data_IF_949723248101
#
_entry.id   IF_949723248101
#
_cell.length_a   1.000
_cell.length_b   1.000
_cell.length_c   1.000
_cell.angle_alpha   90.00
_cell.angle_beta   90.00
_cell.angle_gamma   90.00
#
_symmetry.space_group_name_H-M   'P 1'
#
loop_
_entity.id
_entity.type
_entity.pdbx_description
1 polymer ?
#
# COMPACT_ATOMS: atom_id res chain seq x y z
N UNK A 1 17.65 -12.23 3.68
CA UNK A 1 18.31 -10.86 3.80
C UNK A 1 17.46 -9.69 3.90
N UNK A 2 16.81 -9.55 2.79
CA UNK A 2 15.34 -8.61 2.59
C UNK A 2 14.31 -8.39 3.59
N UNK A 3 13.74 -9.61 3.88
CA UNK A 3 13.41 -9.66 5.06
C UNK A 3 13.22 -9.36 6.21
N UNK A 4 14.75 -9.51 6.71
CA UNK A 4 15.31 -9.31 7.80
C UNK A 4 15.52 -7.59 8.07
N UNK A 5 16.08 -7.04 7.13
CA UNK A 5 16.23 -5.71 7.01
C UNK A 5 14.90 -4.81 7.35
N UNK A 6 14.26 -5.35 6.15
CA UNK A 6 12.61 -4.64 6.50
C UNK A 6 12.12 -4.84 8.26
N UNK A 7 12.24 -5.77 8.36
CA UNK A 7 12.04 -6.58 10.07
C UNK A 7 12.75 -5.23 11.36
N UNK A 8 13.95 -4.62 10.83
CA UNK A 8 14.47 -3.86 11.66
C UNK A 8 14.11 -2.56 11.58
N UNK A 9 13.21 -2.27 10.88
CA UNK A 9 12.38 -0.90 10.92
C UNK A 9 11.54 -1.03 12.10
N UNK A 10 10.93 -2.20 12.17
CA UNK A 10 9.96 -2.65 13.69
C UNK A 10 10.16 -2.97 14.69
N UNK A 11 11.34 -3.99 14.84
CA UNK A 11 11.40 -5.00 16.01
C UNK A 11 11.81 -4.29 17.11
N UNK A 12 12.30 -2.75 17.25
CA UNK A 12 13.05 -2.14 18.35
C UNK A 12 11.33 -1.49 18.80
N UNK A 13 10.36 -1.10 18.25
CA UNK A 13 9.06 -0.42 19.00
C UNK A 13 8.61 -1.56 19.74
N UNK A 14 7.81 -1.65 21.00
CA UNK A 14 6.93 -2.20 21.93
C UNK A 14 8.13 -2.90 23.04
N UNK A 15 9.19 -2.99 22.82
CA UNK A 15 10.27 -3.38 23.32
C UNK A 15 10.37 -2.48 25.05
N UNK A 16 10.68 -3.08 26.06
CA UNK A 16 10.32 -2.66 27.46
C UNK A 16 11.63 -2.51 28.10
N UNK A 17 12.33 -1.60 28.25
CA UNK A 17 13.24 -0.76 28.83
C UNK A 17 13.28 -0.44 30.27
N UNK A 18 13.84 0.01 30.82
CA UNK A 18 14.60 0.25 32.35
C UNK A 18 13.78 1.79 32.33
N UNK A 19 13.57 2.33 31.44
CA UNK A 19 12.74 3.91 31.54
C UNK A 19 11.41 3.47 30.84
N UNK A 20 10.66 2.56 30.81
CA UNK A 20 9.19 2.00 30.02
C UNK A 20 9.67 1.32 28.56
N UNK A 21 8.61 1.28 27.70
CA UNK A 21 8.56 0.80 26.36
C UNK A 21 8.69 2.08 25.62
N UNK A 22 9.79 1.90 24.77
CA UNK A 22 10.46 2.07 23.86
C UNK A 22 9.13 2.29 22.36
N UNK A 23 9.11 3.01 21.61
CA UNK A 23 8.36 3.27 20.13
C UNK A 23 9.34 4.42 19.60
N UNK A 24 9.35 4.08 18.36
CA UNK A 24 10.48 4.48 17.35
C UNK A 24 10.15 5.23 16.51
N UNK A 25 10.25 6.30 15.71
CA UNK A 25 10.03 6.70 14.45
C UNK A 25 8.25 7.18 14.70
N UNK A 26 7.65 6.67 13.24
CA UNK A 26 6.22 7.00 12.81
C UNK A 26 5.12 6.20 14.26
N UNK A 27 6.34 4.98 14.60
CA UNK A 27 5.32 3.68 15.37
C UNK A 27 4.91 4.79 17.12
N UNK A 28 5.92 6.08 17.08
CA UNK A 28 5.30 6.95 18.88
C UNK A 28 4.15 7.44 18.21
N UNK A 29 3.43 7.31 17.40
CA UNK A 29 1.97 7.93 17.25
C UNK A 29 1.45 6.52 16.27
N UNK A 30 1.39 6.27 14.92
CA UNK A 30 0.90 5.18 14.72
C UNK A 30 0.19 3.70 14.71
N UNK A 31 1.52 3.87 15.66
CA UNK A 31 2.07 2.19 16.29
C UNK A 31 1.38 1.80 17.48
N UNK A 32 1.06 3.31 18.25
CA UNK A 32 0.28 3.19 19.59
C UNK A 32 -1.26 2.96 19.09
N UNK A 33 -1.32 4.06 18.30
CA UNK A 33 -2.80 4.10 18.04
C UNK A 33 -3.57 2.47 17.26
N UNK A 34 -2.72 1.93 16.63
CA UNK A 34 -3.19 0.30 16.21
C UNK A 34 -3.52 -0.51 17.38
N UNK A 35 -2.36 -0.59 18.39
CA UNK A 35 -2.16 -1.15 19.39
C UNK A 35 -3.49 -0.88 20.38
N UNK A 36 -4.07 0.12 20.41
CA UNK A 36 -5.13 0.47 21.09
C UNK A 36 -6.46 0.29 20.29
N UNK A 37 -6.63 -0.21 18.96
CA UNK A 37 -7.34 -0.47 18.01
C UNK A 37 -7.90 -1.88 18.53
N UNK A 38 -6.61 -2.69 18.33
CA UNK A 38 -6.66 -4.43 18.04
C UNK A 38 -7.38 -4.44 19.67
N UNK A 39 -6.74 -4.11 20.68
CA UNK A 39 -7.17 -4.06 22.29
C UNK A 39 -8.38 -4.29 22.36
N UNK A 40 -9.48 -2.69 21.58
CA UNK A 40 -10.70 -2.53 21.92
C UNK A 40 -11.33 -3.42 20.83
N UNK A 41 -10.82 -3.83 20.34
CA UNK A 41 -11.23 -4.81 18.61
C UNK A 41 -11.05 -6.59 19.47
N UNK A 42 -10.44 -6.80 19.90
CA UNK A 42 -10.28 -7.77 20.85
C UNK A 42 -11.31 -8.31 22.11
N UNK A 43 -11.51 -6.85 22.37
CA UNK A 43 -12.88 -7.08 23.61
C UNK A 43 -13.99 -6.89 23.01
N UNK A 44 -14.37 -6.67 21.65
CA UNK A 44 -15.11 -7.32 20.91
C UNK A 44 -16.08 -5.37 21.35
N UNK A 45 -14.78 -4.22 21.15
CA UNK A 45 -15.40 -3.00 21.31
C UNK A 45 -15.36 -2.01 19.92
N UNK A 46 -16.43 -1.84 19.49
CA UNK A 46 -16.36 -0.46 18.26
C UNK A 46 -16.03 1.04 18.66
N UNK A 47 -15.74 0.67 20.05
CA UNK A 47 -15.45 2.43 20.45
C UNK A 47 -13.97 2.79 20.24
N UNK A 48 -14.28 4.05 20.09
CA UNK A 48 -12.65 5.34 19.83
C UNK A 48 -11.86 5.03 20.89
N UNK A 49 -10.69 4.40 20.46
CA UNK A 49 -9.95 3.93 21.96
C UNK A 49 -8.91 5.28 22.51
N UNK A 50 -9.23 6.70 22.18
CA UNK A 50 -8.86 7.86 22.31
C UNK A 50 -9.48 8.70 22.14
N UNK A 51 -10.92 8.57 22.28
CA UNK A 51 -12.33 9.50 22.53
C UNK A 51 -13.48 8.86 22.67
N UNK A 52 -13.71 9.12 24.41
CA UNK A 52 -14.98 8.26 24.78
C UNK A 52 -16.16 8.59 24.63
N UNK A 53 -17.27 7.83 24.64
CA UNK A 53 -18.69 8.03 24.12
C UNK A 53 -18.38 7.70 22.57
N UNK A 54 -17.20 8.13 21.68
CA UNK A 54 -17.15 7.93 20.08
C UNK A 54 -17.49 6.56 19.49
N UNK A 55 -18.08 6.41 18.50
CA UNK A 55 -17.52 5.11 17.59
C UNK A 55 -16.48 5.02 16.43
N UNK A 56 -15.61 4.03 16.15
CA UNK A 56 -14.34 4.26 15.16
C UNK A 56 -15.44 4.65 13.58
N UNK A 57 -15.19 5.22 13.04
CA UNK A 57 -15.53 6.08 11.96
C UNK A 57 -14.44 6.13 11.28
N UNK A 58 -14.55 5.93 9.43
CA UNK A 58 -14.01 6.69 8.47
C UNK A 58 -12.48 6.26 9.07
N UNK A 59 -12.60 5.07 9.21
CA UNK A 59 -10.93 4.19 9.61
C UNK A 59 -11.41 2.79 9.04
N UNK A 60 -10.41 2.52 8.30
CA UNK A 60 -10.17 0.82 8.00
C UNK A 60 -9.80 0.03 8.67
N UNK A 61 -10.21 -1.03 9.48
CA UNK A 61 -10.08 -1.63 10.35
C UNK A 61 -9.57 -2.80 10.33
N UNK A 62 -9.68 -3.20 8.97
CA UNK A 62 -9.36 -4.80 8.36
C UNK A 62 -8.18 -5.49 8.77
N UNK A 63 -7.18 -4.35 8.92
CA UNK A 63 -5.42 -5.10 9.60
C UNK A 63 -5.51 -5.51 10.89
N UNK A 64 -6.32 -4.49 11.82
CA UNK A 64 -6.41 -4.61 13.50
C UNK A 64 -7.12 -5.55 13.42
N UNK A 65 -8.37 -5.82 12.80
CA UNK A 65 -8.90 -6.98 13.11
C UNK A 65 -8.93 -8.05 12.88
N UNK A 66 -7.82 -8.47 11.98
CA UNK A 66 -7.03 -9.79 11.68
C UNK A 66 -5.79 -9.91 13.02
N UNK A 67 -5.46 -8.84 13.42
CA UNK A 67 -4.07 -8.70 15.18
C UNK A 67 -5.63 -9.22 15.97
N UNK A 68 -6.32 -9.01 16.03
CA UNK A 68 -7.62 -8.53 17.34
C UNK A 68 -7.66 -10.15 17.71
N UNK A 69 -8.34 -11.02 16.27
CA UNK A 69 -8.64 -12.40 15.88
C UNK A 69 -7.62 -12.88 16.39
N UNK A 70 -6.24 -12.27 16.14
CA UNK A 70 -5.12 -13.77 16.37
C UNK A 70 -4.61 -13.60 17.86
N UNK A 71 -4.70 -12.04 18.36
CA UNK A 71 -4.55 -12.06 19.83
C UNK A 71 -5.53 -12.59 20.76
N UNK A 72 -7.24 -12.90 20.35
CA UNK A 72 -7.45 -13.98 21.20
C UNK A 72 -7.66 -14.96 21.11
N UNK A 73 -6.94 -15.68 20.14
CA UNK A 73 -7.19 -16.74 19.37
C UNK A 73 -5.66 -17.29 20.45
N UNK A 74 -4.74 -17.02 20.22
CA UNK A 74 -3.21 -16.83 20.80
C UNK A 74 -2.80 -16.50 21.98
N UNK A 75 -4.01 -15.85 22.74
CA UNK A 75 -3.06 -14.70 23.65
C UNK A 75 -1.87 -14.08 23.91
N UNK A 76 -1.33 -13.71 22.25
CA UNK A 76 -0.32 -13.49 22.35
C UNK A 76 -0.22 -11.66 21.97
N UNK A 77 0.60 -10.91 22.98
CA UNK A 77 -0.03 -9.85 23.03
C UNK A 77 -0.16 -8.84 21.96
N UNK A 78 -0.56 -7.68 21.91
CA UNK A 78 -0.93 -7.13 20.42
C UNK A 78 0.35 -6.60 20.35
N UNK A 79 0.80 -5.76 21.12
CA UNK A 79 2.50 -5.46 20.50
C UNK A 79 3.33 -6.11 20.08
N UNK A 80 3.34 -7.24 20.53
CA UNK A 80 4.20 -8.91 20.25
C UNK A 80 3.96 -8.97 18.65
N UNK A 81 2.42 -8.95 18.52
CA UNK A 81 2.13 -9.32 17.26
C UNK A 81 2.46 -8.04 16.23
N UNK A 82 2.45 -6.72 16.58
CA UNK A 82 2.10 -6.15 15.75
C UNK A 82 3.55 -5.74 15.21
N UNK A 83 4.59 -5.33 16.61
CA UNK A 83 6.21 -5.26 16.05
C UNK A 83 6.94 -6.32 15.79
N UNK A 84 7.26 -7.35 16.53
CA UNK A 84 7.89 -8.37 16.36
C UNK A 84 7.37 -9.88 15.60
N UNK A 85 5.72 -10.46 15.46
CA UNK A 85 5.55 -11.35 15.26
C UNK A 85 5.16 -10.79 13.21
N UNK A 86 4.12 -10.06 13.64
CA UNK A 86 3.43 -10.03 11.90
C UNK A 86 4.59 -9.50 10.89
N UNK A 87 5.33 -8.41 11.48
CA UNK A 87 5.94 -8.18 10.37
C UNK A 87 6.89 -8.61 9.55
N UNK A 88 7.89 -9.69 10.37
CA UNK A 88 8.53 -10.30 9.79
C UNK A 88 8.16 -10.97 8.92
N UNK A 89 6.80 -12.09 8.86
CA UNK A 89 6.12 -13.28 8.36
C UNK A 89 5.31 -12.04 7.26
N UNK A 90 5.19 -10.89 7.02
CA UNK A 90 4.43 -9.98 6.41
C UNK A 90 5.50 -9.65 5.04
N UNK A 91 6.77 -9.51 5.75
CA UNK A 91 8.27 -9.06 4.48
C UNK A 91 8.51 -10.54 4.18
N UNK A 92 8.30 -11.53 4.61
CA UNK A 92 8.64 -13.32 4.19
C UNK A 92 8.13 -13.23 2.88
N UNK A 93 6.32 -13.07 3.15
CA UNK A 93 5.26 -13.45 2.27
C UNK A 93 4.94 -12.27 1.09
N UNK A 94 5.73 -11.16 1.20
CA UNK A 94 5.97 -10.29 0.47
C UNK A 94 7.17 -10.74 -1.12
N UNK A 95 8.11 -10.99 -0.19
CA UNK A 95 8.93 -11.35 -1.45
C UNK A 95 8.97 -12.76 -1.97
N UNK A 96 8.34 -13.68 -1.10
CA UNK A 96 8.10 -15.01 -1.79
C UNK A 96 6.89 -14.74 -2.75
N UNK A 97 5.91 -13.88 -2.60
CA UNK A 97 4.83 -13.89 -3.74
C UNK A 97 5.35 -12.88 -4.84
N UNK A 98 5.73 -12.27 -4.39
CA UNK A 98 6.27 -10.97 -5.46
C UNK A 98 7.65 -11.96 -6.86
N UNK A 99 8.47 -12.88 -6.12
CA UNK A 99 9.27 -13.70 -6.57
C UNK A 99 8.39 -14.35 -7.74
N UNK A 100 6.82 -15.75 -7.35
CA UNK A 100 6.16 -16.50 -7.56
C UNK A 100 5.69 -15.32 -9.17
N UNK A 101 4.84 -14.28 -8.50
CA UNK A 101 4.16 -13.37 -9.57
C UNK A 101 4.79 -13.51 -10.81
N UNK A 102 6.28 -12.88 -10.33
CA UNK A 102 6.71 -12.48 -11.63
C UNK A 102 7.55 -13.57 -12.25
N UNK A 103 8.05 -14.62 -11.77
CA UNK A 103 8.20 -15.66 -12.31
C UNK A 103 6.60 -16.84 -13.31
N UNK A 104 5.73 -16.81 -12.63
CA UNK A 104 4.88 -16.69 -13.43
C UNK A 104 4.86 -15.97 -14.73
N UNK A 105 4.66 -15.17 -14.37
CA UNK A 105 4.11 -14.18 -15.51
C UNK A 105 5.54 -14.19 -16.71
N UNK A 106 6.64 -14.01 -16.05
CA UNK A 106 7.79 -13.85 -17.43
C UNK A 106 8.47 -15.07 -17.53
N UNK A 107 8.45 -15.80 -16.62
CA UNK A 107 8.90 -16.94 -17.04
C UNK A 107 10.81 -17.58 -16.93
N UNK A 108 11.01 -15.97 -15.71
CA UNK A 108 12.44 -16.38 -15.66
C UNK A 108 12.52 -15.55 -14.05
N UNK A 109 13.63 -16.62 -13.91
CA UNK A 109 14.32 -16.52 -12.38
C UNK A 109 15.06 -15.61 -12.36
N UNK A 110 15.63 -14.87 -13.03
CA UNK A 110 16.57 -14.11 -13.17
C UNK A 110 15.71 -12.58 -13.05
N UNK A 111 14.75 -12.21 -13.79
CA UNK A 111 13.71 -11.08 -13.62
C UNK A 111 12.87 -10.94 -12.12
N UNK A 112 12.48 -12.69 -11.90
CA UNK A 112 11.78 -12.50 -10.62
C UNK A 112 13.10 -12.22 -9.26
N UNK A 113 14.02 -12.66 -9.13
CA UNK A 113 14.99 -12.26 -8.21
C UNK A 113 15.18 -10.81 -8.38
N UNK A 114 15.35 -10.19 -9.71
CA UNK A 114 15.35 -8.77 -9.41
C UNK A 114 14.40 -7.98 -9.22
N UNK A 115 13.44 -8.20 -9.37
CA UNK A 115 11.92 -7.79 -8.81
C UNK A 115 12.08 -8.00 -7.20
N UNK A 116 12.32 -9.18 -6.61
CA UNK A 116 12.40 -8.56 -5.17
C UNK A 116 13.35 -8.52 -4.70
N UNK A 117 14.78 -7.99 -5.20
CA UNK A 117 16.07 -7.08 -5.00
C UNK A 117 15.64 -5.94 -4.52
N UNK A 118 14.97 -5.54 -5.84
CA UNK A 118 14.10 -3.87 -5.72
C UNK A 118 12.87 -3.63 -5.27
N UNK A 119 12.26 -4.71 -5.03
CA UNK A 119 11.39 -4.70 -3.88
C UNK A 119 11.66 -4.33 -2.12
N UNK A 120 12.85 -5.07 -1.97
CA UNK A 120 13.83 -4.87 -0.56
C UNK A 120 14.25 -3.70 -0.74
N UNK A 121 15.64 -3.23 -1.89
CA UNK A 121 16.67 -2.43 -1.38
C UNK A 121 16.32 -1.40 -2.04
N UNK A 122 15.19 -1.21 -3.22
CA UNK A 122 15.13 -0.04 -3.72
C UNK A 122 14.51 1.57 -3.18
N UNK A 123 16.01 2.49 -2.59
CA UNK A 123 15.10 3.80 -1.99
C UNK A 123 14.94 4.50 -3.60
N UNK A 124 14.22 5.96 -3.16
CA UNK A 124 14.45 7.07 -3.89
C UNK A 124 15.44 8.27 -4.20
N UNK A 125 15.76 8.57 -4.95
CA UNK A 125 17.00 9.29 -4.98
C UNK A 125 16.55 10.69 -4.17
N UNK A 126 16.00 10.94 -3.11
CA UNK A 126 16.06 12.07 -1.99
C UNK A 126 17.14 11.99 -1.38
N UNK A 127 17.70 11.55 -1.35
CA UNK A 127 19.26 11.00 -0.53
C UNK A 127 20.19 11.78 -1.45
N UNK A 128 20.40 11.74 -2.85
CA UNK A 128 20.99 12.97 -3.09
C UNK A 128 20.65 14.42 -3.14
N UNK A 129 19.55 14.77 -3.31
CA UNK A 129 18.73 15.89 -2.63
C UNK A 129 19.22 16.75 -1.04
N UNK A 130 19.51 15.33 -0.29
CA UNK A 130 20.12 15.90 1.16
C UNK A 130 20.87 15.82 1.45
N UNK A 131 21.83 14.99 0.35
CA UNK A 131 23.38 14.91 0.63
C UNK A 131 24.02 16.90 0.04
N UNK A 132 23.29 16.72 -1.17
CA UNK A 132 23.52 18.59 -1.65
C UNK A 132 23.69 19.19 -1.20
N UNK A 133 22.51 19.37 0.44
CA UNK A 133 21.97 20.27 1.15
C UNK A 133 22.85 20.09 2.26
N UNK A 134 24.29 19.66 2.81
CA UNK A 134 24.90 18.96 3.41
C UNK A 134 24.33 18.44 4.65
N UNK A 135 22.61 17.83 4.44
CA UNK A 135 21.88 17.34 5.71
C UNK A 135 21.73 15.82 6.02
N UNK A 136 22.78 15.64 5.21
CA UNK A 136 23.74 13.74 5.13
C UNK A 136 22.54 12.45 4.07
N UNK A 137 22.94 11.96 4.59
CA UNK A 137 21.97 10.33 4.29
C UNK A 137 20.61 10.07 4.75
N UNK A 138 19.89 10.85 3.84
CA UNK A 138 18.42 10.61 4.65
C UNK A 138 17.33 10.92 3.21
N UNK A 139 16.39 11.32 3.60
CA UNK A 139 15.49 11.94 2.12
C UNK A 139 14.46 10.62 1.63
N UNK A 140 14.02 9.43 2.61
CA UNK A 140 13.25 8.24 2.23
C UNK A 140 12.10 9.23 1.58
N UNK A 141 11.46 9.68 2.07
CA UNK A 141 9.80 10.33 1.79
C UNK A 141 9.45 11.89 1.35
N UNK A 142 11.27 12.19 1.11
CA UNK A 142 11.40 13.54 0.80
C UNK A 142 10.46 13.81 -0.61
N UNK A 143 9.97 13.11 -2.02
CA UNK A 143 9.13 13.07 -2.77
C UNK A 143 7.48 12.48 -2.57
N UNK A 144 7.33 12.43 -0.92
CA UNK A 144 6.28 12.29 -0.88
C UNK A 144 5.40 10.93 -0.64
N UNK A 145 6.35 9.79 -1.51
CA UNK A 145 6.17 8.23 -1.51
C UNK A 145 7.11 7.76 -0.28
N UNK A 146 6.38 6.54 0.38
CA UNK A 146 7.44 5.79 1.21
C UNK A 146 7.82 4.60 0.46
N UNK A 147 9.47 4.49 0.42
CA UNK A 147 10.68 4.10 -0.14
C UNK A 147 10.61 2.09 0.12
N UNK A 148 10.73 1.42 -0.38
CA UNK A 148 11.19 0.33 -0.08
C UNK A 148 11.25 -0.07 1.66
N UNK A 149 12.25 0.06 1.82
CA UNK A 149 13.13 0.11 3.47
C UNK A 149 11.36 -0.22 4.22
N UNK A 150 11.17 0.94 3.73
CA UNK A 150 9.74 1.52 5.12
C UNK A 150 8.51 0.94 5.07
N UNK A 151 8.50 -0.24 4.26
CA UNK A 151 7.41 -0.57 3.91
C UNK A 151 6.67 -1.25 5.42
N UNK A 152 6.94 -1.88 6.29
CA UNK A 152 6.70 -2.21 7.37
C UNK A 152 6.28 -1.84 8.74
N UNK A 153 7.06 -0.21 7.91
CA UNK A 153 6.29 1.10 9.01
C UNK A 153 5.11 1.39 9.07
N UNK A 154 4.00 0.70 7.73
CA UNK A 154 2.76 1.05 7.61
C UNK A 154 2.57 -0.33 7.40
N UNK A 155 1.90 -0.92 8.42
CA UNK A 155 1.43 -2.63 8.33
C UNK A 155 0.33 -2.96 7.72
N UNK A 156 -0.16 -1.86 7.72
CA UNK A 156 -2.28 -1.71 7.08
C UNK A 156 -1.35 -1.39 5.53
N UNK A 157 -0.50 -0.71 4.99
CA UNK A 157 -0.05 -0.83 3.72
C UNK A 157 1.03 -2.83 3.55
N UNK A 158 1.92 -2.78 3.91
CA UNK A 158 2.53 -4.02 3.77
C UNK A 158 1.36 -4.84 3.37
N UNK A 159 0.51 -5.32 4.56
CA UNK A 159 -0.50 -6.26 4.34
C UNK A 159 -1.06 -6.23 2.94
N UNK A 160 -1.92 -5.05 2.70
CA UNK A 160 -2.30 -4.71 1.11
C UNK A 160 -1.79 -5.35 0.39
N UNK A 161 -0.18 -4.72 0.04
CA UNK A 161 0.36 -5.79 -1.13
C UNK A 161 0.90 -6.94 -0.80
N UNK A 162 0.54 -7.63 0.46
CA UNK A 162 0.46 -9.48 0.74
C UNK A 162 -0.73 -10.08 -0.26
N UNK A 163 -1.71 -9.24 -0.04
CA UNK A 163 -3.18 -9.73 -0.12
C UNK A 163 -3.42 -9.46 -1.84
N UNK A 164 -2.67 -8.07 -2.29
CA UNK A 164 -2.67 -7.90 -3.90
C UNK A 164 -2.20 -8.79 -4.49
N UNK A 165 -0.34 -9.34 -4.07
CA UNK A 165 0.52 -10.58 -4.67
C UNK A 165 0.13 -11.81 -4.81
N UNK A 166 -1.26 -11.96 -3.50
CA UNK A 166 -1.75 -13.37 -3.47
C UNK A 166 -2.86 -13.24 -4.25
N UNK A 167 -3.20 -12.18 -4.56
CA UNK A 167 -4.51 -11.93 -5.56
C UNK A 167 -4.07 -12.75 -7.05
N UNK A 168 -3.65 -11.93 -7.28
CA UNK A 168 -2.62 -11.63 -8.79
C UNK A 168 -1.94 -12.75 -9.33
N UNK A 169 -1.05 -14.10 -8.33
CA UNK A 169 -0.53 -15.27 -8.06
C UNK A 169 -1.64 -16.22 -8.20
N UNK A 170 -3.17 -15.95 -7.96
CA UNK A 170 -4.52 -16.51 -7.98
C UNK A 170 -4.77 -16.64 -9.24
N UNK A 171 -4.50 -15.22 -10.00
CA UNK A 171 -5.50 -14.85 -11.36
C UNK A 171 -4.33 -15.79 -12.16
N UNK A 172 -2.89 -15.54 -12.39
CA UNK A 172 -2.28 -16.14 -13.15
C UNK A 172 -2.56 -17.84 -13.08
N UNK A 173 -2.89 -18.46 -11.86
CA UNK A 173 -2.31 -19.64 -11.83
C UNK A 173 -4.13 -20.12 -12.30
N UNK A 174 -5.31 -19.14 -12.38
CA UNK A 174 -6.13 -19.67 -12.91
C UNK A 174 -6.27 -19.48 -14.87
N UNK A 175 -5.69 -18.09 -14.96
CA UNK A 175 -5.64 -18.02 -16.25
C UNK A 175 -4.62 -19.23 -17.28
N UNK A 176 -3.78 -20.08 -16.53
CA UNK A 176 -2.99 -20.52 -17.12
C UNK A 176 -3.99 -22.28 -17.10
N UNK A 177 -4.82 -22.54 -15.90
CA UNK A 177 -5.34 -23.76 -16.27
C UNK A 177 -6.50 -23.66 -16.81
N UNK A 178 -7.14 -22.86 -16.96
CA UNK A 178 -8.06 -22.57 -17.70
C UNK A 178 -7.86 -23.47 -19.16
N UNK A 179 -6.72 -23.12 -20.03
CA UNK A 179 -5.97 -23.92 -20.63
C UNK A 179 -6.13 -25.48 -21.03
N UNK A 180 -6.10 -26.24 -19.77
CA UNK A 180 -5.70 -26.95 -19.67
C UNK A 180 -7.05 -28.39 -18.77
N UNK A 181 -7.45 -28.83 -19.62
CA UNK A 181 -8.82 -29.31 -19.84
C UNK A 181 -9.52 -29.97 -18.72
N UNK A 182 -10.70 -29.87 -18.63
CA UNK A 182 -12.00 -31.15 -18.00
C UNK A 182 -11.94 -31.44 -16.68
N UNK A 183 -10.71 -31.70 -15.75
CA UNK A 183 -11.54 -32.14 -14.15
C UNK A 183 -10.89 -31.59 -13.18
N UNK A 184 -10.90 -30.25 -13.43
CA UNK A 184 -10.39 -29.22 -12.84
C UNK A 184 -11.47 -27.79 -12.35
N UNK A 185 -12.77 -27.94 -12.72
CA UNK A 185 -13.42 -27.03 -12.75
C UNK A 185 -13.86 -26.53 -11.39
N UNK A 186 -13.50 -27.62 -10.27
CA UNK A 186 -14.33 -26.80 -9.14
C UNK A 186 -13.01 -25.74 -8.37
N UNK A 187 -12.03 -26.56 -8.72
CA UNK A 187 -10.43 -25.75 -8.35
C UNK A 187 -10.54 -24.57 -8.82
N UNK A 188 -10.49 -24.03 -9.62
CA UNK A 188 -10.78 -22.92 -10.47
C UNK A 188 -11.87 -21.95 -10.33
N UNK A 189 -13.19 -22.87 -10.26
CA UNK A 189 -14.25 -21.92 -9.10
C UNK A 189 -13.83 -20.92 -8.00
N UNK A 190 -13.68 -22.26 -6.73
CA UNK A 190 -12.53 -21.95 -5.92
C UNK A 190 -11.76 -20.70 -5.86
N UNK A 191 -10.75 -20.50 -6.46
CA UNK A 191 -9.61 -19.90 -6.92
C UNK A 191 -10.43 -18.40 -6.90
N UNK A 192 -11.46 -18.45 -7.91
CA UNK A 192 -11.82 -17.40 -8.82
C UNK A 192 -12.94 -16.64 -7.21
N UNK A 193 -13.68 -17.40 -6.71
CA UNK A 193 -14.17 -17.19 -5.67
C UNK A 193 -12.98 -15.90 -4.97
N UNK A 194 -12.39 -16.84 -4.21
CA UNK A 194 -10.47 -16.76 -3.09
C UNK A 194 -10.26 -15.20 -3.84
N UNK A 195 -10.14 -15.40 -5.18
CA UNK A 195 -9.19 -13.91 -5.91
C UNK A 195 -10.44 -12.91 -5.97
N UNK A 196 -11.79 -12.88 -5.67
CA UNK A 196 -12.47 -12.31 -5.64
C UNK A 196 -13.00 -11.32 -3.96
N UNK A 197 -13.09 -12.12 -3.20
CA UNK A 197 -12.93 -12.03 -1.43
C UNK A 197 -11.53 -11.41 -1.29
N UNK A 198 -10.33 -11.55 -1.93
CA UNK A 198 -9.21 -11.04 -1.39
C UNK A 198 -8.80 -9.64 -1.80
N UNK A 199 -9.41 -9.49 -2.64
CA UNK A 199 -9.36 -8.11 -3.42
C UNK A 199 -10.78 -7.35 -3.02
N UNK A 200 -11.73 -7.73 -2.63
CA UNK A 200 -12.83 -7.30 -2.06
C UNK A 200 -12.34 -6.52 -0.30
N UNK A 201 -12.01 -7.43 0.11
CA UNK A 201 -11.27 -7.20 1.66
C UNK A 201 -10.11 -5.98 1.95
N UNK A 202 -9.45 -5.87 0.78
CA UNK A 202 -8.42 -4.53 0.12
C UNK A 202 -9.23 -3.38 0.80
N UNK A 203 -10.42 -3.07 0.41
CA UNK A 203 -11.02 -1.43 0.88
C UNK A 203 -10.52 -1.50 2.92
N UNK A 204 -11.18 -2.73 3.65
CA UNK A 204 -10.93 -2.37 4.95
C UNK A 204 -9.27 -2.18 5.65
N UNK A 205 -8.10 -3.36 4.59
CA UNK A 205 -6.83 -3.19 5.02
C UNK A 205 -6.40 -1.81 4.86
N UNK A 206 -6.74 -1.47 3.29
CA UNK A 206 -6.12 -0.28 3.10
C UNK A 206 -6.86 0.57 1.67
N UNK A 207 -7.66 1.76 1.72
CA UNK A 207 -8.46 1.78 0.42
C UNK A 207 -8.51 1.90 -0.68
N UNK A 208 -7.30 2.96 -0.60
CA UNK A 208 -6.81 3.05 -2.27
C UNK A 208 -6.04 1.73 -2.83
N UNK A 209 -5.68 1.00 -2.10
CA UNK A 209 -4.92 -0.58 -2.86
C UNK A 209 -6.43 -1.24 -3.07
N UNK A 210 -7.63 -1.22 -2.39
CA UNK A 210 -8.51 -1.78 -3.06
C UNK A 210 -9.04 -1.13 -4.46
N UNK A 211 -9.01 0.42 -4.40
CA UNK A 211 -9.41 1.68 -5.67
C UNK A 211 -8.59 0.91 -7.42
N UNK A 212 -7.50 0.88 -6.19
CA UNK A 212 -6.56 1.04 -7.61
C UNK A 212 -6.69 -0.69 -8.03
N UNK A 213 -6.95 -1.62 -7.53
CA UNK A 213 -7.32 -3.19 -8.05
C UNK A 213 -8.54 -3.12 -8.77
N UNK A 214 -9.59 -2.49 -8.08
CA UNK A 214 -10.90 -2.25 -9.12
C UNK A 214 -10.60 -1.61 -10.30
N UNK A 215 -9.97 -0.36 -10.25
CA UNK A 215 -9.92 0.17 -11.64
C UNK A 215 -8.83 -0.22 -12.82
N UNK A 216 -8.01 -1.00 -11.94
CA UNK A 216 -6.77 -1.97 -12.71
C UNK A 216 -7.87 -3.19 -13.27
N UNK A 217 -8.32 -3.62 -12.54
CA UNK A 217 -9.42 -4.57 -13.46
C UNK A 217 -10.32 -3.92 -14.12
N UNK A 218 -11.36 -3.48 -13.82
CA UNK A 218 -12.07 -2.64 -14.85
C UNK A 218 -11.57 -2.20 -16.73
N UNK A 219 -10.18 -1.43 -16.18
CA UNK A 219 -9.24 -1.22 -17.41
C UNK A 219 -8.78 -2.17 -18.40
N UNK A 220 -8.37 -2.94 -17.56
CA UNK A 220 -7.73 -4.75 -18.07
C UNK A 220 -9.04 -4.71 -18.81
N UNK A 221 -10.14 -4.96 -17.91
CA UNK A 221 -11.37 -6.03 -19.03
C UNK A 221 -12.21 -5.01 -19.82
N UNK A 222 -12.04 -4.25 -19.88
CA UNK A 222 -12.04 -2.50 -21.53
C UNK A 222 -11.52 -3.18 -22.23
N UNK A 223 -10.13 -3.53 -21.93
CA UNK A 223 -9.07 -3.54 -23.34
C UNK A 223 -9.74 -4.68 -23.57
N UNK A 224 -9.53 -6.08 -22.77
CA UNK A 224 -9.82 -7.08 -23.15
C UNK A 224 -11.27 -7.37 -24.16
N UNK A 225 -12.24 -6.62 -23.76
CA UNK A 225 -13.73 -6.31 -24.54
C UNK A 225 -13.09 -5.85 -25.78
N UNK A 226 -12.64 -4.85 -25.82
CA UNK A 226 -12.28 -4.62 -27.16
C UNK A 226 -11.23 -5.15 -28.25
N UNK A 227 -10.62 -5.77 -27.82
CA UNK A 227 -9.56 -6.68 -28.23
C UNK A 227 -10.90 -8.02 -28.47
N UNK A 228 -11.09 -8.66 -27.91
CA UNK A 228 -11.65 -10.03 -27.60
C UNK A 228 -12.90 -10.13 -27.15
N UNK A 229 -14.04 -9.28 -27.25
CA UNK A 229 -15.45 -9.49 -26.26
C UNK A 229 -15.72 -9.67 -25.42
N UNK A 230 -14.86 -10.51 -24.55
CA UNK A 230 -14.59 -10.75 -23.42
C UNK A 230 -15.06 -10.20 -22.39
N UNK A 231 -16.21 -10.44 -21.02
CA UNK A 231 -16.54 -9.60 -20.27
C UNK A 231 -15.90 -10.01 -18.55
N UNK A 232 -15.40 -10.88 -19.11
CA UNK A 232 -15.06 -11.99 -17.56
C UNK A 232 -14.78 -10.93 -16.31
N UNK A 233 -13.49 -10.49 -16.83
CA UNK A 233 -13.03 -9.55 -16.14
C UNK A 233 -13.77 -8.10 -15.62
N UNK A 234 -14.44 -7.51 -16.38
CA UNK A 234 -15.50 -6.21 -16.01
C UNK A 234 -16.71 -6.88 -15.14
N UNK A 235 -16.66 -8.20 -15.53
CA UNK A 235 -18.08 -8.40 -14.21
C UNK A 235 -17.32 -9.17 -12.93
N UNK A 236 -15.84 -9.33 -12.86
CA UNK A 236 -15.07 -9.91 -11.82
C UNK A 236 -15.23 -8.26 -10.83
N UNK A 237 -14.86 -7.16 -11.72
CA UNK A 237 -14.68 -5.57 -10.83
C UNK A 237 -15.91 -5.34 -10.44
N UNK A 238 -16.69 -5.59 -11.29
CA UNK A 238 -17.88 -5.20 -10.73
C UNK A 238 -18.49 -5.90 -9.70
N UNK A 239 -18.37 -6.60 -9.19
CA UNK A 239 -18.51 -8.15 -8.27
C UNK A 239 -17.94 -6.95 -7.07
N UNK A 240 -16.13 -7.29 -7.22
CA UNK A 240 -15.53 -6.63 -6.46
C UNK A 240 -15.87 -5.37 -5.80
N UNK A 241 -15.85 -4.14 -6.72
CA UNK A 241 -16.38 -3.00 -6.35
C UNK A 241 -17.84 -3.14 -5.12
N UNK A 242 -18.89 -3.91 -5.42
CA UNK A 242 -19.98 -3.89 -4.63
C UNK A 242 -19.69 -4.87 -3.29
N UNK A 243 -19.10 -5.55 -3.49
CA UNK A 243 -18.58 -6.14 -2.23
C UNK A 243 -17.50 -5.28 -0.99
N UNK A 244 -16.63 -4.38 -2.04
CA UNK A 244 -16.00 -3.83 -1.16
C UNK A 244 -17.08 -2.33 -0.48
N UNK A 245 -17.55 -2.13 -1.31
CA UNK A 245 -18.69 -1.10 -0.84
C UNK A 245 -19.62 -1.87 0.36
N UNK A 246 -20.05 -3.00 0.40
CA UNK A 246 -20.73 -3.78 1.36
C UNK A 246 -19.48 -3.56 2.53
N UNK A 247 -18.03 -3.97 2.35
CA UNK A 247 -18.10 -4.16 3.22
C UNK A 247 -17.17 -3.18 4.09
N UNK A 248 -17.54 -1.86 3.55
CA UNK A 248 -17.29 -0.55 4.27
C UNK A 248 -18.31 -0.17 5.11
N UNK A 249 -19.56 -0.34 4.67
CA UNK A 249 -20.89 0.32 5.42
C UNK A 249 -20.59 0.45 6.64
N UNK A 250 -20.27 -0.97 7.34
CA UNK A 250 -20.31 -0.59 9.05
C UNK A 250 -19.31 0.54 9.01
N UNK A 251 -18.50 1.13 8.69
CA UNK A 251 -17.05 1.77 9.28
C UNK A 251 -17.27 3.23 8.58
N UNK A 252 -17.85 3.44 7.37
CA UNK A 252 -17.53 4.60 6.67
C UNK A 252 -18.99 5.28 7.16
N UNK A 253 -18.31 6.53 7.39
CA UNK A 253 -19.93 7.57 7.42
C UNK A 253 -20.16 8.52 6.09
N UNK A 254 -20.79 7.65 5.18
CA UNK A 254 -20.74 8.74 4.08
C UNK A 254 -21.33 10.41 4.55
N UNK A 255 -22.27 10.51 5.29
CA UNK A 255 -22.35 11.99 5.46
C UNK A 255 -21.43 12.97 6.18
N UNK A 256 -20.71 12.63 6.56
CA UNK A 256 -19.62 13.40 7.85
C UNK A 256 -18.16 13.42 7.39
N UNK A 257 -17.66 11.94 6.79
CA UNK A 257 -16.57 12.12 5.76
C UNK A 257 -16.43 11.44 4.75
N UNK A 258 -15.95 12.21 4.11
CA UNK A 258 -15.66 11.77 2.18
C UNK A 258 -14.05 11.47 1.87
N UNK A 259 -14.26 11.00 0.88
CA UNK A 259 -12.67 10.66 0.46
C UNK A 259 -12.50 12.08 -0.46
N UNK A 260 -11.79 12.97 -0.02
CA UNK A 260 -11.63 14.28 -0.52
C UNK A 260 -10.82 13.83 -1.87
N UNK A 261 -11.24 14.08 -2.81
CA UNK A 261 -10.69 14.25 -4.14
C UNK A 261 -9.77 15.81 -4.29
N UNK A 262 -8.66 15.66 -3.83
CA UNK A 262 -7.46 16.89 -4.05
C UNK A 262 -6.24 16.72 -5.85
N UNK A 263 -6.34 16.43 -6.70
CA UNK A 263 -5.62 16.11 -7.80
C UNK A 263 -4.42 17.24 -7.57
N UNK A 264 -3.66 16.37 -8.06
CA UNK A 264 -1.81 16.99 -7.25
C UNK A 264 -1.55 17.44 -6.68
N UNK A 265 -2.02 16.92 -5.28
CA UNK A 265 -1.77 17.52 -3.61
C UNK A 265 -0.39 17.18 -3.31
N UNK A 266 0.06 15.92 -4.14
CA UNK A 266 1.16 15.29 -3.28
C UNK A 266 2.55 15.85 -4.09
N UNK A 267 2.21 16.76 -5.59
CA UNK A 267 2.87 17.79 -6.22
C UNK A 267 3.16 18.82 -5.02
N UNK A 268 1.80 19.43 -5.13
CA UNK A 268 1.85 20.56 -4.23
C UNK A 268 2.48 20.89 -2.73
N UNK A 269 2.14 19.84 -2.32
CA UNK A 269 2.65 19.41 -0.80
C UNK A 269 4.06 19.10 -0.84
N UNK A 270 4.53 18.71 -2.29
CA UNK A 270 5.97 18.25 -2.17
C UNK A 270 7.03 19.54 -2.49
N UNK A 271 6.78 20.32 -2.79
CA UNK A 271 7.33 21.54 -3.35
C UNK A 271 6.77 22.75 -2.54
N UNK A 272 5.91 22.84 -1.41
CA UNK A 272 5.58 23.48 -0.67
C UNK A 272 6.00 23.28 1.03
N UNK A 273 5.90 21.90 1.38
CA UNK A 273 5.83 21.67 2.53
C UNK A 273 7.75 21.71 2.77
N UNK A 274 8.66 21.99 4.38
CA UNK A 274 9.74 22.05 4.57
C UNK A 274 10.42 21.12 4.91
N UNK A 275 9.44 19.78 5.39
CA UNK A 275 9.91 18.15 5.57
C UNK A 275 10.27 17.21 4.56
N UNK A 276 10.07 18.18 3.20
CA UNK A 276 9.64 17.13 1.92
C UNK A 276 10.74 17.61 1.00
N UNK A 277 10.64 18.08 -0.16
CA UNK A 277 11.76 18.90 -1.70
C UNK A 277 11.51 20.18 -1.17
N UNK A 278 10.64 20.37 -0.73
CA UNK A 278 11.00 21.98 -0.37
C UNK A 278 11.53 23.03 -1.16
N UNK A 279 10.51 22.91 -2.61
CA UNK A 279 11.16 24.11 -3.74
C UNK A 279 9.93 25.48 -3.23
N UNK A 280 9.86 26.11 -2.41
CA UNK A 280 9.00 27.21 -2.34
C UNK A 280 8.82 28.67 -3.35
N UNK A 281 10.08 28.18 -4.18
CA UNK A 281 10.12 29.31 -5.39
C UNK A 281 9.21 28.54 -6.89
N UNK A 282 8.68 27.47 -6.93
CA UNK A 282 7.99 26.24 -7.50
C UNK A 282 6.79 26.63 -6.68
N UNK A 283 6.77 26.45 -5.73
CA UNK A 283 5.31 26.54 -4.72
C UNK A 283 4.43 28.15 -5.30
N UNK A 284 5.18 29.02 -5.13
CA UNK A 284 4.88 30.12 -5.29
C UNK A 284 4.78 30.29 -6.98
N UNK A 285 5.40 29.27 -7.69
CA UNK A 285 5.28 29.81 -9.32
C UNK A 285 3.84 28.76 -9.42
N UNK A 286 3.49 27.81 -8.78
CA UNK A 286 2.30 27.26 -8.99
C UNK A 286 0.58 27.88 -8.42
N UNK A 287 1.15 28.61 -7.66
CA UNK A 287 -0.03 29.43 -6.79
C UNK A 287 -0.31 30.41 -7.57
N UNK A 288 0.61 31.24 -8.44
CA UNK A 288 0.70 32.33 -9.09
C UNK A 288 0.34 31.87 -10.05
N UNK A 289 0.48 31.05 -11.00
CA UNK A 289 -0.02 30.57 -12.43
C UNK A 289 -1.76 30.25 -12.35
N UNK A 290 -2.11 29.28 -11.09
CA UNK A 290 -3.19 29.03 -11.17
C UNK A 290 -3.78 30.61 -10.74
N UNK A 291 -3.68 31.53 -10.22
CA UNK A 291 -4.33 32.03 -9.45
C UNK A 291 -4.29 33.80 -10.94
N UNK A 292 -3.29 33.71 -11.74
CA UNK A 292 -3.25 34.17 -13.33
C UNK A 292 -4.52 33.57 -13.90
N UNK A 293 -4.90 32.53 -13.58
CA UNK A 293 -5.45 31.69 -15.06
C UNK A 293 -4.21 31.14 -16.35
N UNK A 294 -2.75 31.50 -15.79
CA UNK A 294 -1.98 31.21 -16.88
C UNK A 294 -1.78 29.65 -17.53
N UNK A 295 -3.07 29.14 -17.57
CA UNK A 295 -2.59 27.32 -17.57
C UNK A 295 -1.28 27.18 -18.65
N UNK A 296 -0.87 27.82 -19.98
CA UNK A 296 0.18 27.55 -20.06
C UNK A 296 1.84 26.90 -19.23
N UNK A 297 1.98 28.17 -18.24
CA UNK A 297 2.92 28.08 -17.25
C UNK A 297 2.33 27.01 -16.26
N UNK A 298 1.39 26.92 -15.71
CA UNK A 298 0.98 26.06 -14.76
C UNK A 298 0.97 24.84 -15.86
N UNK A 299 0.63 23.95 -16.83
CA UNK A 299 0.95 23.09 -17.18
C UNK A 299 2.68 22.48 -17.10
N UNK A 300 3.70 23.19 -17.50
CA UNK A 300 5.20 23.19 -17.53
C UNK A 300 5.31 22.62 -16.27
N UNK A 301 4.67 24.04 -15.37
CA UNK A 301 5.41 23.97 -13.84
C UNK A 301 4.62 22.57 -13.23
N UNK A 302 3.43 21.82 -13.28
CA UNK A 302 3.17 20.81 -13.02
C UNK A 302 3.87 19.25 -13.55
N UNK A 303 4.48 19.70 -14.88
CA UNK A 303 4.83 18.77 -15.92
C UNK A 303 5.99 18.32 -15.35
N UNK A 304 6.93 19.55 -14.86
CA UNK A 304 8.24 19.28 -14.10
C UNK A 304 8.09 18.76 -12.74
N UNK A 305 7.34 19.40 -11.79
CA UNK A 305 6.94 18.73 -10.50
C UNK A 305 6.40 17.66 -10.50
N UNK A 306 5.68 16.81 -11.65
CA UNK A 306 5.30 15.21 -11.57
C UNK A 306 6.78 14.41 -11.91
N UNK A 307 7.37 15.12 -12.94
CA UNK A 307 8.39 14.58 -13.10
C UNK A 307 9.73 14.25 -11.90
N UNK A 308 9.49 15.28 -11.20
CA UNK A 308 10.81 15.60 -10.17
C UNK A 308 9.82 14.18 -9.35
N UNK A 309 9.19 14.00 -8.82
CA UNK A 309 7.85 13.28 -7.98
C UNK A 309 8.57 11.41 -8.91
N UNK A 310 8.42 11.67 -9.96
CA UNK A 310 8.37 9.90 -10.77
C UNK A 310 9.56 9.77 -10.67
N UNK A 311 10.83 10.71 -11.07
CA UNK A 311 12.11 10.27 -11.22
C UNK A 311 12.83 10.13 -9.72
N UNK A 312 12.34 11.15 -9.00
CA UNK A 312 13.04 11.44 -7.77
C UNK A 312 12.55 9.85 -6.43
N UNK A 313 11.24 9.46 -6.89
CA UNK A 313 10.83 8.39 -6.22
C UNK A 313 11.18 6.55 -6.63
N UNK A 314 10.75 7.01 -8.50
CA UNK A 314 11.84 5.68 -8.74
C UNK A 314 12.96 5.09 -8.63
N UNK A 315 14.34 6.29 -8.68
CA UNK A 315 15.77 5.96 -7.85
C UNK A 315 16.19 5.31 -9.18
N UNK A 316 16.83 4.18 -8.12
CA UNK A 316 17.63 3.29 -8.76
C UNK A 316 16.77 2.35 -10.31
N UNK A 317 15.25 1.89 -10.04
CA UNK A 317 14.00 1.48 -10.78
C UNK A 317 13.88 1.67 -12.48
N UNK A 318 14.80 3.17 -12.56
CA UNK A 318 14.26 3.67 -13.59
C UNK A 318 15.17 2.53 -14.51
N UNK A 319 16.00 2.44 -14.36
CA UNK A 319 16.70 1.19 -15.03
C UNK A 319 15.98 0.07 -15.36
N UNK A 320 15.19 -0.79 -14.98
CA UNK A 320 14.38 -1.35 -15.24
C UNK A 320 13.32 -0.72 -16.55
N UNK A 321 12.61 0.60 -16.42
CA UNK A 321 11.61 0.95 -17.72
C UNK A 321 12.12 0.12 -19.10
N UNK A 322 13.53 0.05 -19.93
CA UNK A 322 13.49 -0.35 -20.66
C UNK A 322 13.13 -1.77 -20.76
N UNK A 323 13.14 -2.78 -20.02
CA UNK A 323 12.76 -4.01 -19.86
C UNK A 323 11.27 -4.12 -19.76
N UNK A 324 10.31 -3.44 -19.35
CA UNK A 324 8.60 -3.19 -19.35
C UNK A 324 8.06 -3.60 -20.64
#
# INVERSE_FOLDING_TARGET
MGSLAWTLTMVKSGLVYNYGMGFWGPNGHDGIWHISVINSLAKGSLQMPVFAGESIKNYHIGYDILLAVIHKITNISANNLYFQIIPPITAFLIGLLVYRFVFLWRSSRIQAFCAVFFVYFSGSFGWIATLMRGEGFGGESLFWAQQSLSTLINPPFAFSLTIIFLGLNLYISTTENDSKKENGKNAGRLRNILLILLFSVLVQIKIYAGILIIIALLTAGILEYLKNRRTVLIKKSLIIALLSVILLLPTYDFLSGGLVFKPFWFLESMVATPDRFYWSKMASALANYRLAGNFIKLFFAYGLTFFIFIIGNAGIRISAFPWI
#
